data_IF_989930124545
#
_entry.id   IF_989930124545
#
_cell.length_a   1.000
_cell.length_b   1.000
_cell.length_c   1.000
_cell.angle_alpha   90.00
_cell.angle_beta   90.00
_cell.angle_gamma   90.00
#
_symmetry.space_group_name_H-M   'P 1'
#
loop_
_entity.id
_entity.type
_entity.pdbx_description
1 polymer ?
#
# COMPACT_ATOMS: atom_id res chain seq x y z
N UNK A 1 -8.36 -5.75 -0.62
CA UNK A 1 -8.47 -4.78 -2.32
C UNK A 1 -10.10 -5.65 -2.55
N UNK A 2 -10.87 -5.06 -3.21
CA UNK A 2 -12.49 -5.44 -3.47
C UNK A 2 -12.04 -6.18 -4.85
N UNK A 3 -12.71 -7.33 -4.55
CA UNK A 3 -13.31 -8.37 -6.11
C UNK A 3 -13.12 -7.77 -7.52
N UNK A 4 -13.92 -6.41 -7.46
CA UNK A 4 -13.63 -5.78 -8.34
C UNK A 4 -12.35 -4.98 -9.45
N UNK A 5 -11.62 -4.94 -8.07
CA UNK A 5 -10.20 -4.52 -8.34
C UNK A 5 -9.59 -5.41 -9.45
N UNK A 6 -9.42 -6.29 -8.68
CA UNK A 6 -9.10 -7.93 -8.72
C UNK A 6 -8.95 -8.42 -10.08
N UNK A 7 -10.73 -8.20 -10.34
CA UNK A 7 -11.33 -8.73 -11.57
C UNK A 7 -10.73 -7.76 -12.53
N UNK A 8 -10.98 -6.41 -12.52
CA UNK A 8 -10.75 -5.36 -13.77
C UNK A 8 -8.89 -5.85 -13.79
N UNK A 9 -8.15 -5.95 -12.99
CA UNK A 9 -6.72 -6.27 -13.22
C UNK A 9 -6.58 -7.46 -14.12
N UNK A 10 -6.94 -8.32 -13.64
CA UNK A 10 -6.83 -9.83 -14.78
C UNK A 10 -7.60 -9.76 -15.61
N UNK A 11 -8.91 -9.26 -15.97
CA UNK A 11 -9.91 -8.85 -17.28
C UNK A 11 -8.64 -7.90 -18.47
N UNK A 12 -8.46 -6.85 -17.28
CA UNK A 12 -7.17 -6.05 -18.48
C UNK A 12 -5.97 -6.25 -18.85
N UNK A 13 -5.21 -7.76 -17.51
CA UNK A 13 -4.16 -8.52 -18.27
C UNK A 13 -4.36 -9.38 -19.48
N UNK A 14 -5.33 -10.07 -19.15
CA UNK A 14 -5.95 -11.29 -20.08
C UNK A 14 -6.63 -10.77 -21.28
N UNK A 15 -7.16 -9.06 -21.63
CA UNK A 15 -7.94 -9.20 -22.85
C UNK A 15 -7.28 -8.36 -23.92
N UNK A 16 -6.20 -7.88 -23.30
CA UNK A 16 -4.96 -6.78 -23.80
C UNK A 16 -5.79 -5.66 -23.81
N UNK A 17 -6.77 -5.10 -22.98
CA UNK A 17 -7.67 -3.79 -22.48
C UNK A 17 -6.37 -2.97 -22.56
N UNK A 18 -5.47 -2.83 -21.73
CA UNK A 18 -4.32 -1.74 -21.46
C UNK A 18 -3.68 -1.45 -22.55
N UNK A 19 -3.30 -2.78 -23.87
CA UNK A 19 -2.64 -2.63 -24.38
C UNK A 19 -3.55 -1.71 -25.99
N UNK A 20 -4.86 -1.92 -25.67
CA UNK A 20 -6.29 -1.26 -26.75
C UNK A 20 -5.88 0.29 -26.37
N UNK A 21 -6.29 0.93 -24.71
CA UNK A 21 -6.24 1.77 -24.16
C UNK A 21 -4.76 2.44 -24.55
N UNK A 22 -3.84 1.51 -24.65
CA UNK A 22 -2.64 2.50 -24.56
C UNK A 22 -2.31 2.86 -26.69
N UNK A 23 -2.82 1.83 -27.22
CA UNK A 23 -2.59 2.01 -28.87
C UNK A 23 -3.57 3.47 -28.98
N UNK A 24 -4.99 3.74 -28.14
CA UNK A 24 -5.74 4.78 -28.73
C UNK A 24 -5.42 5.34 -28.12
N UNK A 25 -4.61 6.49 -27.39
CA UNK A 25 -4.50 7.53 -26.48
C UNK A 25 -2.81 7.92 -25.88
N UNK A 26 -2.12 6.78 -25.92
CA UNK A 26 -0.38 7.96 -25.76
C UNK A 26 0.74 7.05 -25.98
N UNK A 27 1.25 6.96 -27.19
CA UNK A 27 2.55 6.42 -28.04
C UNK A 27 4.07 6.62 -27.12
N UNK A 28 3.68 7.59 -26.33
CA UNK A 28 5.08 7.74 -25.28
C UNK A 28 5.07 8.20 -23.83
N UNK A 29 4.02 7.70 -23.14
CA UNK A 29 3.85 7.64 -21.88
C UNK A 29 4.63 6.71 -21.20
N UNK A 30 5.88 6.74 -20.18
CA UNK A 30 5.68 5.72 -19.30
C UNK A 30 5.21 5.81 -18.05
N UNK A 31 4.66 4.49 -17.59
CA UNK A 31 3.72 4.17 -16.70
C UNK A 31 4.50 3.48 -15.24
N UNK A 32 4.46 4.70 -13.88
CA UNK A 32 4.69 3.77 -12.47
C UNK A 32 3.32 3.08 -12.28
N UNK A 33 3.88 1.99 -11.90
CA UNK A 33 3.18 0.98 -10.99
C UNK A 33 3.30 0.80 -9.41
N UNK A 34 2.63 1.79 -8.74
CA UNK A 34 2.98 1.81 -7.10
C UNK A 34 2.40 0.73 -6.23
N UNK A 35 3.12 -0.06 -5.49
CA UNK A 35 2.77 -1.03 -4.78
C UNK A 35 2.66 -0.88 -3.01
N UNK A 36 1.91 -1.14 -2.02
CA UNK A 36 1.96 -0.83 -0.57
C UNK A 36 1.99 -1.98 0.02
N UNK A 37 0.81 -2.54 0.04
CA UNK A 37 1.03 -4.03 1.07
C UNK A 37 0.42 -5.30 0.00
N UNK A 38 1.41 -6.15 0.82
CA UNK A 38 0.80 -7.78 0.07
C UNK A 38 0.50 -8.69 1.55
N UNK A 39 0.26 -10.00 0.39
CA UNK A 39 -0.57 -10.97 1.17
C UNK A 39 -0.14 -12.06 0.57
N UNK A 40 -0.27 -13.26 1.19
CA UNK A 40 0.19 -14.51 0.90
C UNK A 40 1.23 -15.56 1.87
N UNK A 41 0.83 -16.87 1.66
CA UNK A 41 1.92 -17.70 2.77
C UNK A 41 1.48 -17.56 4.25
N UNK A 42 -0.42 -16.71 4.50
CA UNK A 42 -0.12 -16.77 6.19
C UNK A 42 0.45 -15.53 6.46
N UNK A 43 1.14 -14.61 5.39
CA UNK A 43 1.92 -13.40 5.94
C UNK A 43 1.13 -12.39 5.06
N UNK A 44 1.51 -11.22 5.86
CA UNK A 44 0.83 -9.54 4.90
C UNK A 44 -0.13 -9.40 5.59
N UNK A 45 -0.47 -8.22 5.39
CA UNK A 45 -1.91 -7.48 5.33
C UNK A 45 -3.27 -8.53 4.64
N UNK A 46 -4.20 -9.09 5.23
CA UNK A 46 -5.11 -9.53 4.55
C UNK A 46 -6.20 -8.71 3.17
N UNK A 47 -6.20 -7.64 3.13
CA UNK A 47 -6.42 -6.52 2.12
C UNK A 47 -4.80 -6.02 1.35
N UNK A 48 -4.04 -6.77 1.20
CA UNK A 48 -3.16 -6.30 0.50
C UNK A 48 -3.36 -7.00 -0.63
N UNK A 49 -2.09 -7.04 -1.80
CA UNK A 49 -1.73 -7.10 -2.98
C UNK A 49 -1.52 -8.99 -2.65
N UNK A 50 -2.53 -9.83 -3.31
CA UNK A 50 -2.14 -11.33 -3.44
C UNK A 50 -1.13 -11.41 -3.78
N UNK A 51 0.09 -11.84 -3.28
CA UNK A 51 1.16 -12.28 -3.98
C UNK A 51 0.99 -12.78 -5.30
N UNK A 52 0.69 -13.61 -5.74
CA UNK A 52 0.36 -14.66 -6.77
C UNK A 52 -0.26 -13.76 -7.90
N UNK A 53 -1.31 -13.01 -8.01
CA UNK A 53 -1.56 -11.69 -8.54
C UNK A 53 0.09 -10.94 -9.03
N UNK A 54 0.48 -10.41 -8.17
CA UNK A 54 1.81 -9.46 -8.27
C UNK A 54 2.83 -10.66 -9.02
N UNK A 55 3.18 -11.84 -8.55
CA UNK A 55 3.99 -12.86 -9.27
C UNK A 55 2.93 -13.01 -10.88
N UNK A 56 1.72 -13.01 -11.23
CA UNK A 56 1.48 -12.77 -12.71
C UNK A 56 1.15 -11.68 -13.25
N UNK A 57 0.92 -10.47 -12.56
CA UNK A 57 1.41 -9.26 -13.12
C UNK A 57 3.29 -8.77 -13.24
N UNK A 58 3.94 -9.33 -13.16
CA UNK A 58 5.47 -9.10 -12.79
C UNK A 58 5.90 -9.73 -14.07
N UNK A 59 5.15 -10.95 -14.31
CA UNK A 59 5.62 -12.03 -15.39
C UNK A 59 4.87 -11.39 -16.52
N UNK A 60 4.18 -10.80 -16.75
CA UNK A 60 3.17 -10.30 -17.42
C UNK A 60 3.95 -8.86 -18.20
N UNK A 61 4.17 -7.93 -16.97
CA UNK A 61 4.92 -6.93 -17.33
C UNK A 61 6.40 -6.96 -18.26
N UNK A 62 7.15 -8.53 -17.79
CA UNK A 62 8.31 -8.57 -18.23
C UNK A 62 8.10 -8.90 -19.73
N UNK A 63 7.12 -9.73 -20.44
CA UNK A 63 6.53 -10.47 -21.18
C UNK A 63 6.75 -8.87 -22.37
N UNK A 64 6.01 -7.93 -22.01
CA UNK A 64 4.94 -7.35 -22.94
C UNK A 64 5.26 -5.56 -22.47
N UNK A 65 6.04 -5.71 -21.41
CA UNK A 65 6.50 -3.81 -21.19
C UNK A 65 8.09 -3.68 -20.94
N UNK A 66 8.74 -2.43 -21.28
CA UNK A 66 10.08 -2.22 -21.04
C UNK A 66 10.03 -1.98 -19.70
N UNK A 67 10.72 -3.07 -18.60
CA UNK A 67 10.40 -2.49 -17.47
C UNK A 67 11.87 -2.22 -17.07
N UNK A 68 12.10 -1.02 -16.23
CA UNK A 68 13.14 -0.05 -15.95
C UNK A 68 12.85 0.79 -14.29
N UNK A 69 14.00 0.53 -13.91
CA UNK A 69 14.03 1.44 -12.62
C UNK A 69 13.71 2.78 -12.51
N UNK A 70 13.11 2.92 -11.52
CA UNK A 70 12.30 4.41 -11.63
C UNK A 70 13.15 5.26 -11.95
N UNK A 71 14.53 5.39 -11.54
CA UNK A 71 16.08 6.13 -11.85
C UNK A 71 16.16 6.41 -13.36
N UNK A 72 16.29 5.09 -14.42
CA UNK A 72 15.85 5.35 -15.66
C UNK A 72 15.25 6.04 -16.06
N UNK A 73 14.20 5.35 -15.85
CA UNK A 73 12.71 5.88 -16.73
C UNK A 73 12.66 7.78 -16.56
N UNK A 74 13.24 8.24 -15.02
CA UNK A 74 12.80 9.57 -14.69
C UNK A 74 14.22 10.52 -16.08
N UNK A 75 15.56 9.59 -15.74
CA UNK A 75 16.27 9.97 -16.56
C UNK A 75 16.19 10.25 -18.35
N UNK A 76 15.39 9.58 -18.25
CA UNK A 76 14.99 9.00 -20.10
C UNK A 76 13.70 10.18 -20.09
N UNK A 77 12.70 10.32 -19.38
CA UNK A 77 11.67 11.02 -19.41
C UNK A 77 12.55 12.44 -19.97
N UNK A 78 13.76 12.80 -18.60
CA UNK A 78 14.37 14.35 -18.72
C UNK A 78 15.08 14.10 -19.63
N UNK A 79 15.19 13.40 -20.98
CA UNK A 79 15.65 13.71 -22.10
C UNK A 79 15.23 13.73 -23.57
N UNK A 80 13.94 13.36 -22.86
CA UNK A 80 13.06 13.16 -23.82
C UNK A 80 13.04 11.93 -24.67
N UNK A 81 13.60 10.99 -24.49
CA UNK A 81 13.92 9.77 -24.98
C UNK A 81 13.63 8.37 -24.56
N UNK A 82 12.43 8.86 -23.58
CA UNK A 82 11.48 7.39 -23.10
C UNK A 82 10.95 6.54 -24.48
N UNK A 83 11.22 4.98 -23.94
CA UNK A 83 10.26 4.08 -24.98
C UNK A 83 8.71 3.71 -24.71
N UNK A 84 8.48 3.87 -26.03
CA UNK A 84 6.69 3.53 -25.31
C UNK A 84 6.89 1.78 -24.46
N UNK A 85 6.36 1.90 -24.22
CA UNK A 85 5.72 0.75 -23.01
C UNK A 85 6.66 0.88 -22.19
N UNK A 86 7.41 1.39 -21.50
CA UNK A 86 7.90 1.43 -20.42
C UNK A 86 7.96 2.02 -18.88
N UNK A 87 7.94 0.79 -18.08
CA UNK A 87 7.41 0.70 -16.66
C UNK A 87 8.13 0.88 -15.98
N UNK A 88 7.98 1.47 -14.81
CA UNK A 88 8.74 1.47 -13.44
C UNK A 88 7.63 0.74 -12.34
N UNK A 89 8.35 0.22 -11.51
CA UNK A 89 7.92 -0.68 -10.66
C UNK A 89 8.16 0.21 -8.76
N UNK A 90 7.48 0.54 -7.91
CA UNK A 90 7.91 1.14 -7.02
C UNK A 90 7.12 0.48 -5.63
N UNK A 91 7.85 0.23 -4.82
CA UNK A 91 6.89 -0.31 -3.51
C UNK A 91 7.24 0.78 -1.97
N UNK A 92 6.03 0.99 -1.66
CA UNK A 92 5.92 2.08 -0.59
C UNK A 92 6.14 2.40 0.89
N UNK A 93 6.10 2.42 1.39
CA UNK A 93 6.25 2.74 3.15
C UNK A 93 6.95 1.84 4.09
N UNK A 94 7.60 0.88 3.41
CA UNK A 94 8.34 -0.25 3.93
C UNK A 94 7.96 -1.17 4.91
N UNK A 95 6.94 -1.84 4.51
CA UNK A 95 6.09 -3.02 4.88
C UNK A 95 6.86 -4.07 5.03
N UNK A 96 7.08 -5.14 6.37
CA UNK A 96 8.11 -6.75 6.38
C UNK A 96 7.71 -7.47 5.33
N UNK A 97 6.47 -7.61 4.59
CA UNK A 97 5.48 -8.30 3.86
C UNK A 97 6.24 -7.94 2.64
N UNK A 98 6.94 -7.19 2.11
CA UNK A 98 7.44 -6.62 1.07
C UNK A 98 8.96 -7.31 0.83
N UNK A 99 9.33 -7.59 1.99
CA UNK A 99 10.82 -8.07 1.75
C UNK A 99 10.59 -9.61 1.77
N UNK A 100 9.57 -9.99 2.99
CA UNK A 100 9.06 -11.88 2.93
C UNK A 100 8.91 -12.53 1.48
N UNK A 101 7.47 -11.37 0.94
CA UNK A 101 6.63 -11.34 -0.32
C UNK A 101 7.57 -10.95 -1.73
N UNK A 102 7.06 -10.01 -1.82
CA UNK A 102 7.41 -9.11 -3.05
C UNK A 102 9.03 -9.55 -3.69
N UNK A 103 9.92 -8.78 -2.84
CA UNK A 103 11.16 -8.88 -3.00
C UNK A 103 11.55 -10.13 -3.82
N UNK A 104 11.21 -11.64 -3.74
CA UNK A 104 11.66 -12.62 -4.23
C UNK A 104 10.66 -12.88 -5.65
N UNK A 105 9.53 -12.62 -5.62
CA UNK A 105 9.04 -12.50 -6.57
C UNK A 105 9.70 -11.49 -8.23
N UNK A 106 9.69 -10.15 -7.66
CA UNK A 106 10.63 -8.93 -8.18
C UNK A 106 12.25 -9.34 -8.78
N UNK A 107 13.12 -10.30 -7.99
CA UNK A 107 13.92 -10.99 -8.26
C UNK A 107 14.12 -12.42 -9.12
N UNK A 108 12.96 -12.96 -8.89
CA UNK A 108 12.55 -14.51 -9.81
C UNK A 108 12.30 -14.00 -11.58
N UNK A 109 11.94 -12.79 -11.71
CA UNK A 109 11.46 -12.03 -13.10
C UNK A 109 12.34 -11.17 -13.75
N UNK A 110 13.67 -10.94 -12.83
CA UNK A 110 14.31 -9.78 -13.28
C UNK A 110 13.86 -8.57 -13.14
N UNK A 111 12.91 -7.98 -12.55
CA UNK A 111 12.04 -6.91 -12.66
C UNK A 111 12.75 -5.45 -11.76
N UNK A 112 13.43 -4.90 -12.31
CA UNK A 112 14.00 -3.58 -11.42
C UNK A 112 12.61 -2.63 -10.53
N UNK A 113 12.74 -2.49 -9.41
CA UNK A 113 12.12 -1.64 -8.93
C UNK A 113 12.45 -0.76 -7.64
N UNK A 114 11.90 0.36 -6.75
CA UNK A 114 12.23 1.17 -6.40
C UNK A 114 11.55 1.13 -4.93
N UNK A 115 12.37 0.79 -3.85
CA UNK A 115 11.54 1.06 -2.62
C UNK A 115 11.58 2.15 -2.28
N UNK A 116 10.53 2.98 -1.63
CA UNK A 116 10.01 4.13 -0.95
C UNK A 116 9.95 3.71 0.45
N UNK A 117 10.16 4.40 1.95
CA UNK A 117 10.26 3.43 2.36
C UNK A 117 10.44 5.24 4.37
N UNK A 118 9.15 5.05 4.69
CA UNK A 118 8.98 6.02 5.96
C UNK A 118 10.20 5.54 6.73
N UNK A 119 11.52 6.23 7.30
CA UNK A 119 12.30 5.93 8.07
C UNK A 119 11.81 5.86 9.33
N UNK A 120 11.42 6.45 10.26
CA UNK A 120 10.74 6.30 11.60
C UNK A 120 9.85 5.45 11.94
N UNK A 121 8.99 4.24 10.45
CA UNK A 121 8.68 3.20 10.79
C UNK A 121 9.50 2.32 10.38
N UNK A 122 10.47 2.47 9.56
CA UNK A 122 11.17 1.19 9.26
C UNK A 122 12.52 1.28 11.27
N UNK A 123 12.43 2.25 11.22
CA UNK A 123 12.94 2.42 13.17
C UNK A 123 12.25 1.92 14.16
N UNK A 124 10.78 1.92 13.63
CA UNK A 124 9.96 1.61 14.52
C UNK A 124 9.42 2.77 16.00
N UNK A 125 10.17 4.18 15.45
CA UNK A 125 9.37 5.50 16.28
C UNK A 125 8.21 5.82 15.82
N UNK A 126 7.48 5.13 14.60
CA UNK A 126 6.80 5.64 13.85
C UNK A 126 5.65 4.40 13.92
N UNK A 127 4.31 4.26 13.56
CA UNK A 127 3.20 3.68 13.36
C UNK A 127 2.43 4.73 12.12
N UNK A 128 2.40 4.43 11.11
CA UNK A 128 1.29 5.05 9.69
C UNK A 128 -0.16 5.46 10.75
N UNK A 129 -0.97 6.26 11.03
CA UNK A 129 -1.95 7.00 11.38
C UNK A 129 -3.24 5.90 10.70
N UNK A 130 -2.78 6.22 9.66
CA UNK A 130 -3.98 5.21 8.76
C UNK A 130 -3.92 3.70 9.07
N UNK A 131 -2.73 3.53 9.71
CA UNK A 131 -2.82 1.69 9.77
C UNK A 131 -3.13 1.74 11.51
N UNK A 132 -3.17 2.52 12.49
CA UNK A 132 -3.78 2.66 13.55
C UNK A 132 -5.51 2.62 13.12
N UNK A 133 -5.58 3.68 12.43
CA UNK A 133 -7.23 3.24 12.27
C UNK A 133 -7.54 2.15 11.51
N UNK A 134 -7.13 1.14 10.22
CA UNK A 134 -7.68 0.00 10.35
C UNK A 134 -7.67 -0.85 10.97
N UNK A 135 -6.08 -1.11 12.15
CA UNK A 135 -5.92 -1.91 13.20
C UNK A 135 -7.30 -1.39 14.03
N UNK A 136 -7.88 -0.63 14.62
CA UNK A 136 -9.19 -0.21 15.16
C UNK A 136 -10.53 -0.84 14.74
N UNK A 137 -10.59 -0.51 13.82
CA UNK A 137 -11.85 -1.01 13.03
C UNK A 137 -11.71 -2.41 12.38
N UNK A 138 -10.43 -3.21 12.38
CA UNK A 138 -10.12 -4.49 12.27
C UNK A 138 -10.73 -5.21 13.39
N UNK A 139 -10.46 -4.58 14.60
CA UNK A 139 -10.58 -5.21 16.15
C UNK A 139 -12.02 -4.65 16.90
N UNK A 140 -12.52 -4.00 16.11
CA UNK A 140 -13.84 -3.24 16.75
C UNK A 140 -15.22 -4.40 16.73
N UNK A 141 -15.58 -4.51 17.78
CA UNK A 141 -16.75 -5.80 18.03
C UNK A 141 -17.95 -5.72 17.41
N UNK A 142 -18.62 -6.14 16.91
CA UNK A 142 -20.17 -5.95 16.86
C UNK A 142 -20.56 -5.67 18.08
N UNK A 143 -20.95 -3.91 17.65
CA UNK A 143 -21.75 -2.98 18.46
C UNK A 143 -21.98 -1.80 17.86
N UNK A 144 -22.98 -1.17 18.55
CA UNK A 144 -23.27 0.08 18.52
C UNK A 144 -22.46 1.06 19.93
N UNK A 145 -21.90 1.88 18.95
CA UNK A 145 -21.32 2.35 19.84
C UNK A 145 -21.79 4.18 19.96
N UNK A 146 -21.68 5.35 20.88
CA UNK A 146 -21.98 6.94 20.77
C UNK A 146 -20.40 7.21 21.03
N UNK A 147 -19.69 8.38 20.76
CA UNK A 147 -18.63 8.65 21.00
C UNK A 147 -18.84 10.58 21.02
N UNK A 148 -17.83 11.12 21.57
CA UNK A 148 -18.18 12.50 21.19
C UNK A 148 -17.16 13.29 20.51
N UNK A 149 -16.94 14.20 19.71
CA UNK A 149 -15.94 14.70 19.02
C UNK A 149 -16.31 16.10 18.59
N UNK A 150 -15.60 17.09 18.83
CA UNK A 150 -15.77 18.80 18.84
C UNK A 150 -17.17 19.00 18.91
N UNK A 151 -17.20 18.28 20.55
CA UNK A 151 -18.60 18.99 20.85
C UNK A 151 -20.06 17.88 20.28
N UNK A 152 -19.52 17.39 19.07
CA UNK A 152 -20.95 16.93 18.32
C UNK A 152 -20.91 14.93 18.83
N UNK A 153 -22.23 14.56 19.04
CA UNK A 153 -22.49 12.89 19.10
C UNK A 153 -22.37 12.54 17.73
N UNK A 154 -21.46 11.45 17.60
CA UNK A 154 -21.60 10.66 16.88
C UNK A 154 -21.48 9.11 16.76
N UNK A 155 -22.77 8.54 16.41
CA UNK A 155 -23.01 7.00 16.63
C UNK A 155 -22.20 6.20 15.05
N UNK A 156 -21.77 5.21 15.88
CA UNK A 156 -21.27 4.09 14.82
C UNK A 156 -21.88 2.52 15.32
N UNK A 157 -21.99 1.96 13.83
CA UNK A 157 -22.76 0.87 14.44
C UNK A 157 -21.89 -0.24 13.41
N UNK A 158 -21.60 -1.46 14.04
CA UNK A 158 -20.87 -2.16 12.97
C UNK A 158 -21.67 -3.27 13.23
N UNK A 159 -22.35 -3.70 12.44
CA UNK A 159 -23.30 -4.83 12.57
C UNK A 159 -22.55 -6.02 12.08
N UNK A 160 -21.79 -5.93 10.79
CA UNK A 160 -21.55 -6.96 10.05
C UNK A 160 -19.62 -7.18 9.85
N UNK A 161 -19.06 -8.27 10.04
CA UNK A 161 -17.62 -8.69 10.12
C UNK A 161 -17.27 -7.94 8.53
N UNK A 162 -17.92 -7.91 7.39
CA UNK A 162 -17.81 -7.69 6.29
C UNK A 162 -17.88 -5.76 5.98
N UNK A 163 -18.42 -5.03 6.53
CA UNK A 163 -18.47 -4.23 6.99
C UNK A 163 -17.73 -3.05 7.36
N UNK A 164 -16.64 -3.58 8.38
CA UNK A 164 -15.66 -3.19 9.31
C UNK A 164 -14.49 -2.29 8.68
N UNK A 165 -14.10 -3.11 7.59
CA UNK A 165 -13.18 -2.09 5.96
C UNK A 165 -14.21 -0.87 5.65
N UNK A 166 -15.30 -1.38 5.57
CA UNK A 166 -16.13 -0.02 4.42
C UNK A 166 -16.48 1.27 5.44
N UNK A 167 -16.84 1.03 6.80
CA UNK A 167 -16.95 1.92 8.01
C UNK A 167 -15.55 2.39 8.11
N UNK A 168 -14.57 1.72 8.21
CA UNK A 168 -13.13 2.41 8.19
C UNK A 168 -12.67 2.81 7.10
N UNK A 169 -12.84 2.99 6.12
CA UNK A 169 -12.36 4.03 5.08
C UNK A 169 -12.73 4.74 4.83
N UNK A 170 -14.37 5.26 5.20
CA UNK A 170 -15.11 6.32 5.35
C UNK A 170 -14.11 7.29 6.54
N UNK A 171 -14.23 6.81 7.57
CA UNK A 171 -14.33 7.34 8.61
C UNK A 171 -12.59 8.13 8.01
N UNK A 172 -11.83 7.29 7.91
CA UNK A 172 -10.60 7.77 7.49
C UNK A 172 -10.78 8.60 6.31
N UNK A 173 -11.45 8.57 5.20
CA UNK A 173 -11.36 9.57 3.91
C UNK A 173 -11.99 11.13 4.44
N UNK A 174 -12.89 10.70 6.05
CA UNK A 174 -13.20 12.59 6.84
C UNK A 174 -12.14 12.71 7.58
N UNK A 175 -11.52 11.86 8.40
CA UNK A 175 -10.02 11.94 9.10
C UNK A 175 -8.64 13.05 8.38
N UNK A 176 -8.58 12.52 7.12
CA UNK A 176 -7.74 12.72 5.88
C UNK A 176 -7.57 14.63 5.91
N UNK A 177 -9.17 14.94 6.46
CA UNK A 177 -9.30 16.58 6.43
C UNK A 177 -9.14 17.21 7.72
N UNK A 178 -9.14 16.51 8.53
CA UNK A 178 -8.47 17.01 9.93
C UNK A 178 -7.08 17.40 10.40
N UNK A 179 -7.13 18.36 11.53
CA UNK A 179 -6.01 18.47 11.72
C UNK A 179 -4.56 17.59 12.46
N UNK A 180 -3.51 16.94 12.21
CA UNK A 180 -2.80 15.96 13.28
C UNK A 180 -3.33 15.92 14.67
N UNK A 181 -3.43 16.74 15.35
CA UNK A 181 -3.87 16.56 16.64
C UNK A 181 -5.44 15.94 16.84
N UNK A 182 -6.50 16.46 15.90
CA UNK A 182 -8.07 16.27 15.65
C UNK A 182 -7.63 14.95 15.20
N UNK A 183 -7.24 14.60 14.59
CA UNK A 183 -7.01 13.10 14.12
C UNK A 183 -7.00 12.05 15.00
N UNK A 184 -5.99 12.94 15.64
CA UNK A 184 -5.37 11.25 17.26
C UNK A 184 -6.80 11.40 18.45
N UNK A 185 -7.59 12.71 18.66
CA UNK A 185 -8.09 12.62 19.30
C UNK A 185 -9.53 11.96 18.78
N UNK A 186 -9.91 11.99 17.32
CA UNK A 186 -11.36 11.14 17.00
C UNK A 186 -10.53 9.95 16.95
N UNK A 187 -9.52 9.61 16.47
CA UNK A 187 -9.47 7.87 16.41
C UNK A 187 -9.26 7.70 18.13
N UNK A 188 -8.62 7.92 18.77
CA UNK A 188 -9.33 8.00 20.61
C UNK A 188 -10.40 7.79 20.51
N UNK A 189 -10.92 8.70 20.40
CA UNK A 189 -12.62 8.69 20.99
C UNK A 189 -13.50 7.00 20.84
N UNK A 190 -13.19 7.12 19.11
CA UNK A 190 -13.47 5.83 18.56
C UNK A 190 -13.14 4.51 18.95
N UNK A 191 -11.84 4.77 19.21
CA UNK A 191 -11.27 3.61 19.93
C UNK A 191 -11.91 2.92 21.28
N UNK A 192 -11.40 3.94 22.10
CA UNK A 192 -12.41 3.64 23.36
C UNK A 192 -14.07 3.31 23.65
N UNK A 193 -14.64 3.84 22.11
CA UNK A 193 -15.95 4.07 22.40
C UNK A 193 -16.20 2.22 21.92
N UNK A 194 -14.90 1.52 21.49
CA UNK A 194 -15.51 0.07 20.92
C UNK A 194 -14.55 -0.69 21.80
N UNK A 195 -13.81 -0.03 23.10
CA UNK A 195 -13.23 -1.18 23.92
C UNK A 195 -12.07 -1.70 23.21
N UNK A 196 -11.17 -0.78 22.09
CA UNK A 196 -10.27 -1.56 21.29
C UNK A 196 -8.53 -0.47 21.89
N UNK A 197 -7.68 -1.70 22.06
CA UNK A 197 -6.50 -0.87 23.19
C UNK A 197 -5.84 -0.98 21.63
N UNK A 198 -5.01 -0.03 21.28
CA UNK A 198 -3.80 0.42 20.67
C UNK A 198 -2.75 0.53 21.00
N UNK A 199 -1.88 -1.08 20.25
CA UNK A 199 -0.64 -0.88 20.84
C UNK A 199 0.37 -0.09 20.52
N UNK A 200 1.36 0.18 21.55
CA UNK A 200 2.39 1.22 21.18
C UNK A 200 3.12 0.89 19.80
N UNK A 201 3.43 -0.26 19.58
CA UNK A 201 3.81 -0.78 18.54
C UNK A 201 3.39 -1.49 17.12
N UNK A 202 3.72 -1.20 16.00
CA UNK A 202 2.66 -2.22 15.20
C UNK A 202 2.74 -4.02 15.36
N UNK A 203 1.41 -4.56 15.56
CA UNK A 203 1.65 -5.82 15.98
C UNK A 203 1.42 -6.93 14.24
N UNK A 204 1.78 -8.08 14.33
CA UNK A 204 1.54 -9.04 13.23
C UNK A 204 1.75 -8.20 11.99
N UNK A 205 0.83 -8.20 10.97
CA UNK A 205 0.81 -7.66 9.41
C UNK A 205 1.14 -6.32 9.15
N UNK A 206 1.20 -5.29 10.09
CA UNK A 206 1.58 -4.22 10.48
C UNK A 206 2.84 -3.83 10.77
N UNK A 207 3.79 -4.98 10.77
CA UNK A 207 5.33 -5.02 11.16
C UNK A 207 6.10 -4.31 9.71
N UNK A 208 7.11 -3.24 10.63
CA UNK A 208 7.96 -2.51 9.19
C UNK A 208 9.02 -3.82 8.88
N UNK A 209 9.98 -3.25 7.71
CA UNK A 209 10.81 -4.07 7.52
C UNK A 209 11.88 -3.05 8.03
N UNK A 210 13.23 -4.27 8.33
CA UNK A 210 14.39 -3.95 9.61
C UNK A 210 15.15 -3.17 8.70
N UNK A 211 15.91 -2.08 9.26
CA UNK A 211 17.09 -1.50 8.49
C UNK A 211 18.28 -2.60 7.55
N UNK A 212 18.28 -3.87 8.66
CA UNK A 212 18.94 -4.81 8.30
C UNK A 212 18.80 -5.33 6.43
N UNK A 213 17.09 -5.94 6.53
CA UNK A 213 16.22 -6.22 5.32
C UNK A 213 16.47 -5.24 4.31
N UNK A 214 16.17 -3.95 4.39
CA UNK A 214 16.51 -2.74 3.58
C UNK A 214 18.13 -2.72 2.85
N UNK A 215 18.95 -3.20 4.01
CA UNK A 215 20.28 -3.04 3.20
C UNK A 215 20.69 -4.07 2.49
N UNK A 216 19.90 -5.50 2.57
CA UNK A 216 19.67 -6.69 1.85
C UNK A 216 19.46 -6.53 0.35
N UNK A 217 17.99 -5.76 0.46
CA UNK A 217 17.33 -5.20 -0.61
C UNK A 217 18.36 -4.05 -1.88
N UNK A 218 19.02 -3.30 -1.05
CA UNK A 218 19.75 -2.60 -1.35
C UNK A 218 21.21 -3.39 -2.21
N UNK A 219 21.35 -4.19 -1.63
CA UNK A 219 22.87 -5.13 -2.17
C UNK A 219 21.75 -6.24 -3.26
N UNK A 220 20.92 -6.46 -3.06
CA UNK A 220 20.66 -6.92 -4.60
C UNK A 220 20.14 -6.00 -5.62
N UNK A 221 20.45 -5.25 -5.85
CA UNK A 221 20.26 -3.97 -6.85
C UNK A 221 19.15 -3.53 -7.10
N UNK A 222 18.21 -2.99 -5.90
CA UNK A 222 16.87 -2.76 -6.04
C UNK A 222 17.10 -0.91 -5.09
N UNK A 223 16.83 0.00 -5.76
CA UNK A 223 16.73 1.03 -5.66
C UNK A 223 15.87 1.88 -4.10
N UNK A 224 16.16 2.28 -2.92
CA UNK A 224 15.81 2.39 -2.27
C UNK A 224 15.92 4.17 -2.04
N UNK A 225 14.76 4.71 -1.66
CA UNK A 225 14.81 6.40 -1.51
C UNK A 225 13.71 6.13 0.38
N UNK A 226 13.50 7.67 0.36
CA UNK A 226 12.67 8.14 1.88
C UNK A 226 11.40 8.04 0.91
N UNK A 227 10.12 7.58 1.74
CA UNK A 227 8.42 8.21 1.44
C UNK A 227 8.36 8.64 2.91
N UNK A 228 8.36 10.02 2.56
CA UNK A 228 7.93 11.17 3.66
C UNK A 228 9.00 11.40 4.87
N UNK A 229 9.03 12.28 4.96
CA UNK A 229 9.81 13.33 6.18
C UNK A 229 8.12 13.70 6.99
N UNK A 230 7.83 12.87 8.22
CA UNK A 230 6.53 13.61 9.52
C UNK A 230 7.58 14.04 9.95
N UNK A 231 7.35 15.33 9.75
CA UNK A 231 8.29 16.70 10.88
C UNK A 231 6.58 16.39 12.14
#
# INVERSE_FOLDING_TARGET
MSAFKLAALRLGFRVGLFRLLQHAVRRRQAVILAFHRFSGSGEGHPQGMPIQTFAEAMEYLTRHYRVVSLRTMTDELGRGVVRPYTVAVTVDDGYREVFTLAAPVLQRYGVPASFFVIGDFVEGRLWPWTDRWAFVFEHAPRARVAFRHRGAIHVLEMREEKNRCHAGEQWLDAAKRLAVAERDELLAAIAEAFGVDIPVAPPGAYRPMTWAQLRALAAEGFDVGAHTRTR
#
